data_IF_525249266533
#
_entry.id   IF_525249266533
#
_cell.length_a   1.000
_cell.length_b   1.000
_cell.length_c   1.000
_cell.angle_alpha   90.00
_cell.angle_beta   90.00
_cell.angle_gamma   90.00
#
_symmetry.space_group_name_H-M   'P 1'
#
loop_
_entity.id
_entity.type
_entity.pdbx_description
1 polymer ?
#
# COMPACT_ATOMS: atom_id res chain seq x y z
N UNK A 1 16.57 0.82 18.02
CA UNK A 1 17.62 1.54 17.43
C UNK A 1 18.90 0.92 17.08
N UNK A 2 19.67 -0.08 17.92
CA UNK A 2 20.96 -0.30 17.28
C UNK A 2 20.38 -1.78 15.88
N UNK A 3 19.73 -1.91 15.77
CA UNK A 3 19.05 -3.36 14.86
C UNK A 3 18.64 -2.56 13.57
N UNK A 4 18.18 -1.46 13.70
CA UNK A 4 17.74 -0.12 12.76
C UNK A 4 18.89 0.31 11.83
N UNK A 5 20.07 0.91 12.89
CA UNK A 5 21.41 1.42 12.56
C UNK A 5 22.62 0.45 11.97
N UNK A 6 22.44 -1.11 12.32
CA UNK A 6 22.81 -2.01 11.32
C UNK A 6 22.56 -2.19 10.26
N UNK A 7 21.13 -2.66 10.00
CA UNK A 7 20.34 -2.63 8.41
C UNK A 7 20.67 -1.45 7.52
N UNK A 8 20.75 0.13 8.16
CA UNK A 8 20.98 0.71 7.52
C UNK A 8 22.83 0.57 6.57
N UNK A 9 23.30 0.37 7.84
CA UNK A 9 24.84 0.50 7.22
C UNK A 9 24.81 -0.76 6.57
N UNK A 10 24.85 -2.22 6.89
CA UNK A 10 24.83 -3.15 5.73
C UNK A 10 24.32 -2.94 4.50
N UNK A 11 23.23 -2.91 4.61
CA UNK A 11 22.52 -2.26 3.28
C UNK A 11 23.07 -1.05 2.03
N UNK A 12 23.93 -0.46 2.87
CA UNK A 12 25.34 0.49 1.92
C UNK A 12 26.09 -0.40 1.21
N UNK A 13 26.64 -1.41 1.83
CA UNK A 13 28.34 -2.44 1.15
C UNK A 13 27.26 -2.37 -0.29
N UNK A 14 28.15 -2.60 -0.97
CA UNK A 14 27.82 -3.03 -2.74
C UNK A 14 27.55 -4.60 -2.80
N UNK A 15 26.49 -4.97 -3.61
CA UNK A 15 25.31 -5.89 -3.66
C UNK A 15 26.18 -7.50 -3.64
N UNK A 16 27.63 -6.84 -4.49
CA UNK A 16 28.42 -8.06 -4.49
C UNK A 16 29.44 -8.48 -3.48
N UNK A 17 29.52 -7.94 -2.08
CA UNK A 17 29.60 -8.23 -1.08
C UNK A 17 28.89 -8.52 -0.16
N UNK A 18 27.64 -7.97 -0.16
CA UNK A 18 26.52 -8.64 0.25
C UNK A 18 25.87 -9.89 0.23
N UNK A 19 26.24 -10.36 -1.39
CA UNK A 19 26.34 -12.00 -1.63
C UNK A 19 27.60 -12.70 -1.30
N UNK A 20 28.73 -12.23 -0.95
CA UNK A 20 29.70 -12.81 -0.68
C UNK A 20 29.39 -13.17 1.01
N UNK A 21 28.93 -12.21 1.77
CA UNK A 21 28.82 -12.31 3.02
C UNK A 21 27.53 -13.05 3.18
N UNK A 22 26.58 -13.17 2.81
CA UNK A 22 25.47 -14.06 3.32
C UNK A 22 25.63 -15.40 2.55
N UNK A 23 26.39 -15.87 1.49
CA UNK A 23 26.67 -16.80 0.92
C UNK A 23 25.06 -17.43 0.23
N UNK A 24 24.40 -16.89 -0.20
CA UNK A 24 22.40 -17.02 -0.57
C UNK A 24 23.04 -17.34 -1.81
N UNK A 25 22.48 -18.35 -2.07
CA UNK A 25 21.56 -19.15 -3.75
C UNK A 25 20.67 -18.09 -3.95
N UNK A 26 21.20 -17.52 -5.59
CA UNK A 26 20.15 -17.32 -6.04
C UNK A 26 18.57 -17.80 -6.02
N UNK A 27 17.75 -17.05 -5.36
CA UNK A 27 15.98 -17.45 -5.87
C UNK A 27 15.37 -17.17 -7.17
N UNK A 28 15.08 -18.01 -7.48
CA UNK A 28 14.34 -17.57 -8.85
C UNK A 28 12.89 -18.46 -8.87
N UNK A 29 11.98 -18.51 -9.19
CA UNK A 29 10.80 -18.60 -9.10
C UNK A 29 9.91 -17.67 -10.51
N UNK A 30 8.99 -18.78 -11.08
CA UNK A 30 8.67 -18.58 -12.74
C UNK A 30 9.34 -17.56 -13.20
N UNK A 31 10.94 -17.49 -13.75
CA UNK A 31 11.63 -16.91 -14.39
C UNK A 31 11.93 -15.55 -14.02
N UNK A 32 11.75 -15.34 -12.52
CA UNK A 32 11.49 -13.85 -11.81
C UNK A 32 12.80 -14.29 -11.20
N UNK A 33 14.11 -13.19 -11.08
CA UNK A 33 14.82 -13.54 -9.76
C UNK A 33 14.75 -12.08 -9.21
N UNK A 34 14.63 -12.88 -7.74
CA UNK A 34 14.58 -12.07 -6.50
C UNK A 34 15.43 -11.24 -6.23
N UNK A 35 15.51 -9.93 -6.28
CA UNK A 35 16.34 -8.78 -5.59
C UNK A 35 17.65 -9.34 -4.35
N UNK A 36 18.58 -9.36 -4.63
CA UNK A 36 19.65 -9.82 -3.65
C UNK A 36 20.07 -9.09 -2.07
N UNK A 37 19.54 -7.95 -2.14
CA UNK A 37 19.53 -7.06 -1.05
C UNK A 37 18.21 -7.38 -0.28
N UNK A 38 17.09 -7.62 -1.09
CA UNK A 38 15.68 -7.81 -0.54
C UNK A 38 16.04 -9.63 0.05
N UNK A 39 16.39 -10.48 -0.74
CA UNK A 39 17.01 -11.95 -0.26
C UNK A 39 17.67 -11.49 0.93
N UNK A 40 18.65 -11.17 1.20
CA UNK A 40 19.44 -10.80 2.69
C UNK A 40 18.75 -10.54 3.94
N UNK A 41 17.48 -9.60 3.18
CA UNK A 41 16.90 -8.67 4.35
C UNK A 41 15.67 -9.87 4.72
N UNK A 42 14.84 -10.54 3.68
CA UNK A 42 14.53 -11.97 4.12
C UNK A 42 15.05 -13.00 4.88
N UNK A 43 16.17 -13.28 4.62
CA UNK A 43 17.21 -14.06 5.47
C UNK A 43 17.62 -13.05 6.85
N UNK A 44 17.75 -12.37 6.86
CA UNK A 44 17.64 -11.71 8.47
C UNK A 44 15.91 -11.62 9.25
N UNK A 45 15.00 -11.55 8.84
CA UNK A 45 13.65 -11.66 8.80
C UNK A 45 13.37 -13.16 9.54
N UNK A 46 14.13 -13.68 9.08
CA UNK A 46 13.77 -15.91 8.93
C UNK A 46 14.26 -15.89 10.33
N UNK A 47 15.06 -14.67 11.18
CA UNK A 47 16.30 -15.24 12.23
C UNK A 47 15.30 -14.83 13.44
N UNK A 48 13.55 -13.98 13.17
CA UNK A 48 12.70 -13.54 13.91
C UNK A 48 12.31 -14.41 14.96
N UNK A 49 12.59 -14.87 16.37
CA UNK A 49 11.69 -15.50 17.06
C UNK A 49 10.55 -16.38 16.87
N UNK A 50 9.87 -15.06 16.63
CA UNK A 50 8.21 -14.65 16.07
C UNK A 50 7.50 -14.07 14.98
N UNK A 51 7.10 -15.02 14.11
CA UNK A 51 6.27 -14.03 12.94
C UNK A 51 4.79 -13.83 12.88
N UNK A 52 4.54 -13.09 12.16
CA UNK A 52 2.76 -12.86 12.17
C UNK A 52 2.57 -14.11 12.02
N UNK A 53 3.01 -14.78 11.26
CA UNK A 53 2.09 -16.16 10.73
C UNK A 53 1.89 -17.12 12.11
N UNK A 54 3.18 -16.72 13.21
CA UNK A 54 2.95 -18.01 14.19
C UNK A 54 2.18 -16.93 15.03
N UNK A 55 2.31 -15.86 15.50
CA UNK A 55 1.20 -15.11 15.88
C UNK A 55 -0.41 -14.81 15.93
N UNK A 56 -0.83 -15.28 14.84
CA UNK A 56 -2.21 -15.16 13.99
C UNK A 56 -2.58 -16.56 14.30
N UNK A 57 -3.69 -16.41 15.36
CA UNK A 57 -4.59 -17.55 15.68
C UNK A 57 -4.56 -17.33 17.49
N UNK A 58 -3.47 -17.03 18.08
CA UNK A 58 -3.04 -16.87 19.41
C UNK A 58 -3.07 -15.66 20.22
N UNK A 59 -3.22 -14.53 18.95
CA UNK A 59 -2.91 -12.91 19.95
C UNK A 59 -4.34 -12.64 19.55
N UNK A 60 -4.90 -11.45 19.86
CA UNK A 60 -5.78 -10.63 19.39
C UNK A 60 -4.95 -9.71 18.32
N UNK A 61 -6.18 -8.94 17.79
CA UNK A 61 -5.54 -7.78 16.23
C UNK A 61 -4.80 -6.60 17.50
N UNK A 62 -5.30 -6.51 18.31
CA UNK A 62 -4.60 -5.19 19.42
C UNK A 62 -3.37 -5.72 20.07
N UNK A 63 -3.08 -6.67 20.30
CA UNK A 63 -1.67 -7.53 21.02
C UNK A 63 -0.62 -7.64 19.49
N UNK A 64 -1.28 -8.13 18.87
CA UNK A 64 -0.48 -8.25 17.16
C UNK A 64 0.17 -6.87 16.68
N UNK A 65 -0.75 -5.74 17.01
CA UNK A 65 -0.59 -4.08 16.50
C UNK A 65 0.58 -3.94 17.22
N UNK A 66 0.39 -3.99 19.15
CA UNK A 66 1.46 -4.01 19.89
C UNK A 66 2.91 -4.53 19.61
N UNK A 67 2.91 -5.71 19.10
CA UNK A 67 4.15 -6.58 18.93
C UNK A 67 4.44 -6.26 17.39
N UNK A 68 4.08 -5.61 16.47
CA UNK A 68 4.21 -5.22 14.87
C UNK A 68 4.51 -3.64 14.92
N UNK A 69 4.30 -2.71 16.00
CA UNK A 69 3.96 -1.35 16.04
C UNK A 69 5.34 -0.24 15.00
N UNK A 70 6.66 -1.13 15.12
CA UNK A 70 7.38 -0.24 14.41
C UNK A 70 7.17 -0.24 13.24
N UNK A 71 6.89 -1.18 12.56
CA UNK A 71 6.87 -1.19 11.25
C UNK A 71 8.31 -2.02 10.31
N UNK A 72 8.26 -1.61 9.29
CA UNK A 72 9.57 -2.19 8.68
C UNK A 72 10.90 -0.91 8.66
N UNK A 73 11.99 -1.05 9.32
CA UNK A 73 12.89 -0.31 9.77
C UNK A 73 13.96 0.41 8.64
N UNK A 74 13.06 -0.09 7.57
CA UNK A 74 13.75 0.18 6.29
C UNK A 74 13.59 1.17 5.44
N UNK A 75 12.58 1.98 5.98
CA UNK A 75 12.31 3.35 5.09
C UNK A 75 13.34 4.15 5.14
N UNK A 76 14.01 4.88 4.30
CA UNK A 76 14.87 5.55 4.01
C UNK A 76 14.17 7.18 4.38
N UNK A 77 14.59 7.82 5.52
CA UNK A 77 13.75 9.31 5.26
C UNK A 77 14.68 10.18 4.48
N UNK A 78 13.56 10.86 4.02
CA UNK A 78 14.32 12.34 2.71
C UNK A 78 15.25 13.12 3.74
N UNK A 79 16.62 13.34 2.90
CA UNK A 79 17.74 13.52 3.84
C UNK A 79 17.34 15.25 4.01
N UNK A 80 15.82 16.04 3.93
CA UNK A 80 15.53 17.09 4.24
C UNK A 80 14.10 17.22 4.67
N UNK A 81 13.50 16.67 6.25
CA UNK A 81 12.12 16.49 6.53
C UNK A 81 11.50 17.28 5.82
N UNK A 82 10.25 16.88 5.21
CA UNK A 82 9.22 17.56 4.52
C UNK A 82 8.66 18.96 5.83
N UNK A 83 8.30 19.64 5.71
CA UNK A 83 6.52 20.19 6.74
C UNK A 83 5.74 19.38 6.85
N UNK A 84 5.37 18.49 7.62
CA UNK A 84 3.91 18.42 8.53
C UNK A 84 3.15 18.76 9.20
N UNK A 85 1.69 18.59 8.97
CA UNK A 85 0.72 18.99 9.64
C UNK A 85 -0.65 18.26 9.55
N UNK A 86 -0.63 18.17 11.03
CA UNK A 86 -1.73 17.18 11.38
C UNK A 86 -2.82 18.14 11.49
N UNK A 87 -3.83 17.18 10.81
CA UNK A 87 -5.44 17.79 11.10
C UNK A 87 -5.76 17.11 11.45
N UNK A 88 -7.36 17.61 12.04
CA UNK A 88 -8.70 16.59 12.00
C UNK A 88 -9.47 17.08 12.01
N UNK A 89 -10.23 15.56 11.05
CA UNK A 89 -11.75 15.98 10.71
C UNK A 89 -12.68 15.25 11.80
N UNK A 90 -13.40 15.79 12.34
CA UNK A 90 -14.66 15.66 12.69
C UNK A 90 -15.26 14.95 11.97
N UNK A 91 -15.84 13.65 12.65
CA UNK A 91 -17.23 12.53 11.93
C UNK A 91 -17.83 12.43 13.43
N UNK A 92 -19.00 11.82 12.82
CA UNK A 92 -20.16 11.25 13.88
C UNK A 92 -19.87 9.84 14.29
N UNK A 93 -18.47 9.74 14.04
CA UNK A 93 -17.67 8.10 14.74
C UNK A 93 -16.64 8.47 15.44
N UNK A 94 -16.20 9.63 15.56
CA UNK A 94 -15.13 10.47 16.28
C UNK A 94 -14.08 11.16 15.20
N UNK A 95 -13.15 11.91 16.33
CA UNK A 95 -12.37 12.41 15.40
C UNK A 95 -11.19 11.36 14.50
N UNK A 96 -11.02 11.38 13.27
CA UNK A 96 -9.95 11.20 12.50
C UNK A 96 -8.75 12.19 12.01
N UNK A 97 -7.42 11.78 12.05
CA UNK A 97 -6.81 12.54 11.92
C UNK A 97 -6.09 12.18 10.42
N UNK A 98 -5.50 13.39 10.07
CA UNK A 98 -4.80 13.70 8.44
C UNK A 98 -3.76 14.18 8.43
N UNK A 99 -2.48 13.71 8.02
CA UNK A 99 -1.35 14.30 8.01
C UNK A 99 -1.32 15.10 6.95
N UNK A 100 -1.10 16.48 6.45
CA UNK A 100 -0.50 17.00 5.03
C UNK A 100 0.89 17.11 5.06
N UNK A 101 1.67 16.18 3.67
CA UNK A 101 2.70 16.73 3.97
C UNK A 101 3.14 17.95 2.78
N UNK A 102 4.20 18.53 2.57
CA UNK A 102 3.92 19.80 1.74
C UNK A 102 5.42 20.24 1.31
N UNK A 103 5.81 19.62 0.19
CA UNK A 103 7.22 20.06 -0.30
C UNK A 103 7.55 21.40 -0.66
N UNK A 104 8.81 21.88 -0.30
CA UNK A 104 8.54 23.46 -0.64
C UNK A 104 8.80 24.06 -1.96
N UNK A 105 8.50 22.76 -3.02
CA UNK A 105 8.45 23.25 -4.26
C UNK A 105 6.79 22.27 -5.22
N UNK A 106 6.18 22.59 -5.32
CA UNK A 106 4.85 22.20 -5.59
C UNK A 106 5.59 21.57 -7.47
N UNK A 107 4.67 20.94 -8.29
CA UNK A 107 5.12 20.25 -9.60
C UNK A 107 4.00 20.48 -9.76
N UNK A 108 2.60 20.44 -9.40
CA UNK A 108 1.49 20.46 -9.25
C UNK A 108 0.50 20.86 -8.26
N UNK A 109 -0.80 21.06 -8.61
CA UNK A 109 -1.67 21.77 -7.95
C UNK A 109 -2.75 20.66 -7.46
N UNK A 110 -2.90 19.50 -7.67
CA UNK A 110 -3.46 18.18 -7.69
C UNK A 110 -2.65 17.60 -6.50
N UNK A 111 -3.94 18.01 -5.47
CA UNK A 111 -3.10 16.84 -4.05
C UNK A 111 -3.41 15.70 -4.06
N UNK A 112 -2.71 14.67 -3.29
CA UNK A 112 -3.01 13.24 -3.36
C UNK A 112 -3.74 12.62 -1.76
N UNK A 113 -4.63 11.84 -1.91
CA UNK A 113 -5.41 11.32 -0.54
C UNK A 113 -5.12 9.79 -0.58
N UNK A 114 -4.03 9.61 0.55
CA UNK A 114 -3.28 8.71 0.46
C UNK A 114 -4.11 7.63 1.60
N UNK A 115 -3.81 6.25 1.59
CA UNK A 115 -4.57 5.04 2.16
C UNK A 115 -3.87 4.58 2.55
N UNK A 116 -3.27 4.45 3.97
CA UNK A 116 -1.97 3.32 4.01
C UNK A 116 -2.34 1.99 3.99
N UNK A 117 -0.99 1.42 4.03
CA UNK A 117 -1.23 -0.26 3.81
C UNK A 117 -1.48 -1.02 5.28
N UNK A 118 -1.32 -2.54 5.67
CA UNK A 118 -1.65 -2.74 6.51
C UNK A 118 -3.14 -4.01 6.58
N UNK A 119 -3.26 -4.41 5.66
CA UNK A 119 -4.55 -5.36 5.77
C UNK A 119 -5.73 -4.77 6.50
N UNK A 120 -5.96 -3.75 6.38
CA UNK A 120 -7.08 -2.88 7.23
C UNK A 120 -6.54 -3.43 9.26
N UNK A 121 -5.89 -3.77 9.19
CA UNK A 121 -5.63 -4.18 10.86
C UNK A 121 -4.50 -3.30 11.45
N UNK A 122 -3.44 -3.05 10.52
CA UNK A 122 -2.40 -2.56 10.95
C UNK A 122 -2.16 -1.24 10.14
N UNK A 123 -0.82 -0.35 10.28
CA UNK A 123 -0.67 0.96 10.09
C UNK A 123 -1.56 1.75 10.97
N UNK A 124 -0.71 3.13 10.53
CA UNK A 124 -1.15 4.70 10.97
C UNK A 124 -0.54 5.31 10.02
N UNK A 125 -0.54 6.84 10.28
CA UNK A 125 0.36 7.52 10.09
C UNK A 125 1.72 7.62 10.27
N UNK A 126 2.30 6.97 11.16
CA UNK A 126 3.58 6.77 11.92
C UNK A 126 4.64 6.11 10.87
N UNK A 127 3.65 4.94 10.63
CA UNK A 127 4.55 3.50 10.26
C UNK A 127 4.47 4.18 8.92
N UNK A 128 3.70 5.19 8.09
CA UNK A 128 3.93 5.47 6.79
C UNK A 128 4.82 6.71 6.43
N UNK A 129 5.05 7.43 7.40
CA UNK A 129 5.82 9.09 7.60
C UNK A 129 6.99 8.73 6.54
N UNK A 130 7.74 8.37 6.95
CA UNK A 130 9.45 8.52 6.22
C UNK A 130 9.25 7.67 4.81
N UNK A 131 8.47 6.91 3.98
CA UNK A 131 7.60 6.79 2.67
C UNK A 131 7.24 7.92 2.35
N UNK A 132 5.74 8.55 3.31
CA UNK A 132 5.06 9.70 2.39
C UNK A 132 5.65 10.94 2.38
N UNK A 133 7.18 10.92 3.42
CA UNK A 133 7.76 12.20 2.66
C UNK A 133 8.75 11.97 1.71
N UNK A 134 9.10 10.85 1.42
CA UNK A 134 10.29 10.56 0.48
C UNK A 134 9.14 11.07 -0.71
N UNK A 135 7.95 10.37 -1.08
CA UNK A 135 6.95 10.50 -2.11
C UNK A 135 6.62 11.52 -2.19
N UNK A 136 6.49 12.87 -1.11
CA UNK A 136 5.90 13.92 -1.82
C UNK A 136 6.89 14.80 -1.88
N UNK A 137 8.13 14.54 -1.75
CA UNK A 137 9.24 15.20 -1.75
C UNK A 137 10.07 14.69 -3.66
N UNK A 138 9.78 14.22 -3.49
CA UNK A 138 10.25 13.67 -4.82
C UNK A 138 8.94 13.50 -6.19
N UNK A 139 7.92 13.57 -6.04
CA UNK A 139 6.75 14.34 -6.54
C UNK A 139 6.81 15.89 -7.13
N UNK A 140 6.91 15.95 -5.85
CA UNK A 140 6.59 17.25 -5.66
C UNK A 140 5.29 17.85 -5.64
N UNK A 141 4.50 17.18 -4.41
CA UNK A 141 3.09 17.03 -4.45
C UNK A 141 2.57 17.16 -3.10
N UNK A 142 1.79 17.77 -2.99
CA UNK A 142 1.22 18.20 -1.37
C UNK A 142 0.36 16.39 -1.27
N UNK A 143 0.14 15.85 -0.21
CA UNK A 143 -0.26 14.18 0.18
C UNK A 143 -0.99 14.89 1.60
N UNK A 144 -2.23 13.84 1.37
CA UNK A 144 -3.02 14.00 2.70
C UNK A 144 -3.12 12.72 3.51
N UNK A 145 -2.40 11.88 4.04
CA UNK A 145 -2.39 10.70 4.30
C UNK A 145 -3.46 10.71 5.42
N UNK A 146 -5.03 9.60 5.62
CA UNK A 146 -5.88 9.42 6.30
C UNK A 146 -5.36 8.29 7.33
N UNK A 147 -5.66 8.43 8.50
CA UNK A 147 -5.35 7.74 10.07
C UNK A 147 -7.25 6.78 9.76
N UNK A 148 -7.19 6.07 9.23
CA UNK A 148 -8.54 5.55 8.75
C UNK A 148 -9.22 4.48 10.14
N UNK A 149 -10.51 4.26 10.49
CA UNK A 149 -10.32 3.06 11.64
C UNK A 149 -10.09 1.67 11.08
N UNK A 150 -9.38 0.92 11.92
CA UNK A 150 -8.98 -0.17 11.69
C UNK A 150 -9.97 -1.25 12.03
N UNK A 151 -10.08 -2.67 11.46
CA UNK A 151 -10.83 -3.94 11.85
C UNK A 151 -9.77 -4.40 12.84
N UNK A 152 -10.40 -5.13 13.88
CA UNK A 152 -11.66 -5.85 13.70
C UNK A 152 -12.80 -4.84 14.24
N UNK A 153 -11.95 -3.95 15.10
CA UNK A 153 -13.13 -2.88 15.72
C UNK A 153 -13.81 -2.25 14.81
N UNK A 154 -13.71 -2.02 13.78
CA UNK A 154 -14.05 -1.30 12.53
C UNK A 154 -14.22 -2.19 11.36
N UNK A 155 -15.05 -2.78 11.17
CA UNK A 155 -15.24 -4.03 9.98
C UNK A 155 -15.79 -3.17 8.88
N UNK A 156 -15.93 -3.45 7.14
CA UNK A 156 -16.47 -2.98 6.27
C UNK A 156 -17.68 -2.97 6.54
N UNK A 157 -18.37 -1.29 6.14
CA UNK A 157 -17.83 -0.30 5.11
C UNK A 157 -17.00 0.61 5.99
N UNK A 158 -16.44 0.55 7.71
CA UNK A 158 -16.46 1.83 8.17
C UNK A 158 -15.11 2.63 7.91
N UNK A 159 -13.50 1.87 6.97
CA UNK A 159 -13.02 2.51 6.83
C UNK A 159 -13.41 3.40 5.18
N UNK A 160 -13.96 2.60 4.83
CA UNK A 160 -14.58 3.28 3.19
C UNK A 160 -15.60 4.53 3.32
N UNK A 161 -16.33 4.74 4.84
CA UNK A 161 -16.54 6.02 5.23
C UNK A 161 -15.90 7.14 5.48
N UNK A 162 -14.79 6.65 6.53
CA UNK A 162 -13.47 7.31 6.69
C UNK A 162 -13.04 7.96 5.81
N UNK A 163 -12.81 7.05 4.48
CA UNK A 163 -12.31 7.59 2.92
C UNK A 163 -13.00 8.57 1.87
N UNK A 164 -14.46 8.61 1.90
CA UNK A 164 -15.03 8.95 1.42
C UNK A 164 -15.26 10.00 2.23
N UNK A 165 -15.65 10.48 3.99
CA UNK A 165 -15.74 11.98 4.66
C UNK A 165 -14.10 12.73 4.47
N UNK A 166 -12.88 11.55 4.36
CA UNK A 166 -12.15 12.87 3.89
C UNK A 166 -11.70 13.02 2.42
N UNK A 167 -12.34 12.47 1.81
CA UNK A 167 -11.91 13.49 0.20
C UNK A 167 -12.80 14.40 -0.28
N UNK A 168 -14.43 14.37 0.43
CA UNK A 168 -14.70 15.53 0.53
C UNK A 168 -14.52 16.73 1.54
N UNK A 169 -13.93 16.23 2.76
CA UNK A 169 -13.67 17.39 3.56
C UNK A 169 -12.54 17.82 2.89
N UNK A 170 -11.21 17.25 1.69
CA UNK A 170 -10.05 17.60 1.58
C UNK A 170 -10.68 19.11 0.23
N UNK A 171 -11.87 18.72 -0.52
CA UNK A 171 -12.15 18.85 -1.01
C UNK A 171 -12.88 20.70 -0.52
N UNK A 172 -13.55 20.51 0.35
CA UNK A 172 -13.68 21.43 0.73
C UNK A 172 -12.96 22.56 1.66
N UNK A 173 -11.62 21.86 2.25
CA UNK A 173 -10.77 22.67 2.77
C UNK A 173 -9.60 23.39 1.53
N UNK A 174 -9.58 22.66 0.65
CA UNK A 174 -8.82 23.28 -0.49
C UNK A 174 -9.68 24.29 -1.30
N UNK A 175 -10.59 24.14 -1.41
CA UNK A 175 -11.89 25.02 -2.31
C UNK A 175 -11.59 24.63 -3.73
N UNK A 176 -11.40 22.71 -3.82
CA UNK A 176 -11.40 21.72 -4.99
C UNK A 176 -12.88 21.36 -5.25
N UNK A 177 -12.75 21.06 -6.84
CA UNK A 177 -13.74 20.01 -6.80
C UNK A 177 -12.74 18.57 -6.68
N UNK A 178 -13.64 17.79 -6.43
CA UNK A 178 -13.14 16.30 -6.05
C UNK A 178 -12.86 15.34 -7.39
N UNK A 179 -12.83 15.77 -8.79
CA UNK A 179 -11.98 15.08 -9.89
C UNK A 179 -10.45 16.06 -10.31
N UNK A 180 -10.13 16.89 -9.17
CA UNK A 180 -8.73 17.62 -9.19
C UNK A 180 -8.12 17.05 -8.25
N UNK A 181 -8.72 16.07 -7.19
CA UNK A 181 -7.52 15.18 -6.26
C UNK A 181 -7.30 13.66 -6.95
N UNK A 182 -6.42 13.60 -6.57
CA UNK A 182 -6.27 12.03 -7.16
C UNK A 182 -5.83 11.20 -5.70
N UNK A 183 -6.94 10.24 -5.58
CA UNK A 183 -6.67 8.96 -4.31
C UNK A 183 -5.34 7.59 -4.97
N UNK A 184 -4.49 7.16 -3.26
CA UNK A 184 -3.64 6.82 -3.90
C UNK A 184 -3.42 5.65 -2.68
N UNK A 185 -2.99 4.30 -2.59
CA UNK A 185 -2.68 3.58 -1.47
C UNK A 185 -1.76 2.49 -1.55
N UNK A 186 -1.00 1.84 -1.01
CA UNK A 186 -0.52 0.99 -0.48
C UNK A 186 -1.03 -0.42 -0.40
N UNK A 187 -1.16 -1.78 -0.45
CA UNK A 187 -2.15 -2.79 -0.05
C UNK A 187 -3.43 -2.90 0.41
N UNK A 188 -3.35 -3.04 1.16
CA UNK A 188 -4.81 -2.58 1.69
C UNK A 188 -5.70 -1.17 1.61
N UNK A 189 -4.98 0.25 1.82
CA UNK A 189 -4.96 1.24 1.06
C UNK A 189 -5.28 1.50 -0.42
N UNK A 190 -4.39 0.14 -1.32
CA UNK A 190 -4.32 0.28 -2.66
C UNK A 190 -6.42 -0.04 -3.24
N UNK A 191 -6.69 -1.08 -2.13
CA UNK A 191 -8.22 -1.52 -2.08
C UNK A 191 -8.62 -0.21 -1.91
N UNK A 192 -8.75 0.48 -0.70
CA UNK A 192 -9.82 1.09 -0.45
C UNK A 192 -9.78 2.39 -1.21
N UNK A 193 -8.83 3.09 -1.80
CA UNK A 193 -8.96 4.06 -2.89
C UNK A 193 -9.89 3.13 -3.73
N UNK A 194 -9.54 2.39 -4.57
CA UNK A 194 -10.26 1.74 -5.34
C UNK A 194 -11.81 1.37 -4.69
N UNK A 195 -11.27 0.92 -3.99
CA UNK A 195 -13.24 0.83 -2.95
C UNK A 195 -14.13 1.96 -3.31
N UNK A 196 -13.59 3.24 -2.86
CA UNK A 196 -14.16 4.70 -2.57
C UNK A 196 -14.42 5.13 -3.99
N UNK A 197 -13.09 5.06 -5.02
CA UNK A 197 -13.79 4.84 -6.41
C UNK A 197 -15.33 4.22 -6.70
N UNK A 198 -14.93 2.98 -6.76
CA UNK A 198 -16.10 2.13 -7.30
C UNK A 198 -17.79 2.64 -6.52
N UNK A 199 -17.32 2.57 -5.12
CA UNK A 199 -18.31 3.58 -4.15
C UNK A 199 -19.11 4.62 -4.39
N UNK A 200 -18.03 5.57 -5.13
CA UNK A 200 -18.53 6.96 -5.51
C UNK A 200 -19.40 6.73 -7.22
N UNK A 201 -18.74 6.26 -7.60
CA UNK A 201 -18.97 5.45 -9.30
C UNK A 201 -20.54 4.53 -9.04
N UNK A 202 -20.86 3.93 -8.42
CA UNK A 202 -22.28 3.23 -8.13
C UNK A 202 -23.30 4.18 -7.28
N UNK A 203 -23.08 5.15 -6.77
CA UNK A 203 -23.91 6.12 -5.80
C UNK A 203 -24.04 7.38 -6.65
N UNK A 204 -23.23 7.81 -7.93
CA UNK A 204 -23.36 8.58 -9.43
C UNK A 204 -22.84 10.04 -8.28
N UNK A 205 -21.77 10.02 -7.57
CA UNK A 205 -21.02 10.66 -7.18
C UNK A 205 -20.12 11.58 -7.84
N UNK A 206 -19.18 12.57 -7.99
CA UNK A 206 -18.27 12.68 -8.39
C UNK A 206 -16.73 12.26 -8.06
N UNK A 207 -16.51 11.64 -8.87
CA UNK A 207 -14.79 10.48 -8.84
C UNK A 207 -13.31 11.43 -8.85
N UNK A 208 -12.79 10.91 -8.17
CA UNK A 208 -11.28 11.34 -7.97
C UNK A 208 -10.55 11.03 -9.84
N UNK A 209 -9.52 12.44 -9.41
CA UNK A 209 -9.17 12.62 -10.59
C UNK A 209 -8.52 11.53 -11.50
N UNK A 210 -7.66 10.59 -10.50
CA UNK A 210 -7.36 9.53 -10.91
C UNK A 210 -7.03 8.22 -9.48
N UNK A 211 -6.82 7.14 -9.61
CA UNK A 211 -6.10 6.29 -8.73
C UNK A 211 -4.97 5.21 -8.79
N UNK A 212 -4.01 5.45 -8.00
CA UNK A 212 -2.70 5.03 -7.86
C UNK A 212 -2.72 3.82 -6.64
N UNK A 213 -2.82 2.94 -7.12
CA UNK A 213 -3.01 1.32 -6.82
C UNK A 213 -1.62 0.91 -6.30
N UNK A 214 -1.04 0.77 -5.22
CA UNK A 214 0.62 -0.22 -4.85
C UNK A 214 -0.01 -1.24 -4.60
N UNK A 215 0.24 -2.51 -5.11
CA UNK A 215 0.48 -3.86 -5.12
C UNK A 215 -0.70 -4.22 -4.52
N UNK A 216 -1.94 -3.45 -4.86
CA UNK A 216 -3.61 -3.92 -4.28
C UNK A 216 -3.90 -5.43 -3.46
N UNK A 217 -4.59 -5.59 -2.50
CA UNK A 217 -5.47 -6.70 -2.14
C UNK A 217 -6.88 -6.37 -2.87
N UNK A 218 -7.34 -7.65 -3.67
CA UNK A 218 -8.32 -7.46 -4.72
C UNK A 218 -9.65 -8.54 -4.20
N UNK A 219 -8.77 -9.64 -4.36
CA UNK A 219 -9.79 -10.56 -4.11
C UNK A 219 -9.18 -11.36 -2.50
N UNK A 220 -10.76 -11.44 -2.23
CA UNK A 220 -10.88 -11.99 -0.78
C UNK A 220 -10.79 -13.64 -0.10
N UNK A 221 -10.77 -14.20 -1.94
CA UNK A 221 -10.52 -16.24 -2.03
C UNK A 221 -9.22 -16.24 -1.78
N UNK A 222 -8.13 -15.16 -1.59
CA UNK A 222 -7.11 -15.59 -1.61
C UNK A 222 -6.21 -16.98 -2.14
N UNK A 223 -6.78 -16.92 -3.19
CA UNK A 223 -6.42 -18.58 -4.12
C UNK A 223 -5.76 -18.26 -5.57
N UNK A 224 -4.81 -17.08 -5.63
CA UNK A 224 -4.63 -17.25 -7.14
C UNK A 224 -3.02 -18.23 -6.88
N UNK A 225 -2.56 -18.42 -8.10
CA UNK A 225 -1.26 -19.14 -8.27
C UNK A 225 -0.26 -18.18 -6.97
N UNK A 226 -0.10 -17.02 -7.42
CA UNK A 226 0.77 -16.30 -6.53
C UNK A 226 0.49 -16.37 -5.22
N UNK A 227 -0.75 -16.64 -4.67
CA UNK A 227 -1.27 -16.72 -3.28
C UNK A 227 -0.38 -18.08 -2.70
N UNK A 228 -0.49 -18.79 -3.58
CA UNK A 228 0.29 -20.44 -3.45
C UNK A 228 1.38 -20.06 -3.59
N UNK A 229 2.20 -19.79 -4.42
CA UNK A 229 3.67 -19.44 -5.37
C UNK A 229 4.74 -18.69 -3.87
N UNK A 230 4.21 -17.95 -3.52
CA UNK A 230 4.88 -16.77 -2.23
C UNK A 230 4.01 -17.46 -0.91
N UNK A 231 2.95 -18.27 -0.71
CA UNK A 231 2.46 -18.79 0.15
C UNK A 231 3.35 -18.33 1.84
N UNK A 232 4.76 -18.24 1.95
CA UNK A 232 5.73 -17.96 2.93
C UNK A 232 7.39 -17.76 2.01
N UNK A 233 7.99 -17.02 3.26
CA UNK A 233 9.24 -16.59 3.08
C UNK A 233 9.13 -15.16 2.31
N UNK A 234 8.23 -14.51 1.84
CA UNK A 234 8.12 -13.23 0.90
C UNK A 234 7.69 -12.20 1.93
N UNK A 235 7.89 -12.17 2.95
CA UNK A 235 7.30 -11.46 4.41
C UNK A 235 6.02 -11.19 4.18
N UNK A 236 4.68 -10.90 3.27
CA UNK A 236 3.55 -11.07 3.32
C UNK A 236 3.38 -12.61 2.97
N UNK A 237 2.52 -13.17 3.55
CA UNK A 237 2.04 -14.77 3.91
C UNK A 237 0.50 -15.11 3.04
N UNK A 238 0.42 -16.01 2.87
CA UNK A 238 -1.35 -15.76 2.54
C UNK A 238 -1.67 -16.49 3.46
N UNK A 239 -1.77 -16.59 4.54
CA UNK A 239 -2.39 -17.43 5.88
C UNK A 239 -2.64 -15.54 6.39
N UNK A 240 -1.68 -14.62 6.55
CA UNK A 240 -1.74 -13.36 6.69
C UNK A 240 -2.61 -12.90 5.53
N UNK A 241 -2.79 -13.13 4.70
CA UNK A 241 -4.11 -12.70 3.92
C UNK A 241 -5.49 -12.93 4.22
N UNK A 242 -5.49 -14.24 4.27
CA UNK A 242 -6.56 -14.78 4.36
C UNK A 242 -7.34 -14.41 5.97
N UNK A 243 -6.66 -14.30 6.81
CA UNK A 243 -6.53 -13.42 8.08
C UNK A 243 -6.92 -11.98 8.10
N UNK A 244 -6.59 -11.39 6.81
CA UNK A 244 -7.00 -9.88 7.28
C UNK A 244 -8.23 -9.56 6.41
N UNK A 245 -8.41 -10.44 5.46
CA UNK A 245 -9.54 -10.71 4.83
C UNK A 245 -10.69 -10.80 5.53
N UNK A 246 -10.65 -11.96 7.16
CA UNK A 246 -11.76 -12.41 7.94
C UNK A 246 -11.77 -11.67 8.99
N UNK A 247 -10.90 -10.62 9.24
CA UNK A 247 -10.66 -9.27 9.98
C UNK A 247 -11.67 -8.45 9.62
N UNK A 248 -11.54 -7.82 8.07
CA UNK A 248 -11.97 -6.71 7.51
C UNK A 248 -13.53 -7.42 7.29
N UNK A 249 -14.30 -8.56 6.84
CA UNK A 249 -15.33 -8.87 6.23
C UNK A 249 -16.42 -9.06 7.55
N UNK A 250 -17.31 -8.10 7.41
CA UNK A 250 -18.18 -7.96 8.78
C UNK A 250 -19.61 -8.85 8.03
N UNK A 251 -19.81 -9.70 7.19
CA UNK A 251 -20.80 -10.61 6.86
C UNK A 251 -20.28 -11.31 4.91
N UNK A 252 -21.03 -12.42 4.53
CA UNK A 252 -21.02 -13.49 3.78
C UNK A 252 -21.18 -11.90 2.49
N UNK A 253 -22.17 -11.67 2.60
CA UNK A 253 -22.74 -10.50 1.81
C UNK A 253 -21.93 -9.77 1.00
N UNK A 254 -20.66 -9.53 1.88
CA UNK A 254 -19.33 -8.65 1.09
C UNK A 254 -18.82 -9.25 -0.10
N UNK A 255 -18.45 -10.56 0.07
CA UNK A 255 -18.10 -11.61 -1.01
C UNK A 255 -18.62 -11.03 -2.42
N UNK A 256 -20.12 -10.79 -2.55
CA UNK A 256 -21.18 -10.69 -3.43
C UNK A 256 -20.93 -8.60 -3.88
N UNK A 257 -20.03 -7.98 -3.04
CA UNK A 257 -19.88 -6.22 -3.25
C UNK A 257 -19.19 -6.11 -4.06
N UNK A 258 -19.28 -5.44 -4.95
CA UNK A 258 -18.26 -5.04 -6.07
C UNK A 258 -17.01 -4.35 -5.28
N UNK A 259 -17.68 -3.30 -4.36
CA UNK A 259 -17.28 -2.06 -3.13
C UNK A 259 -15.91 -3.27 -2.55
N UNK A 260 -16.52 -4.03 -2.05
CA UNK A 260 -15.57 -5.19 -1.40
C UNK A 260 -14.11 -6.27 -1.77
N UNK A 261 -15.43 -6.72 -3.09
CA UNK A 261 -14.70 -8.11 -3.18
C UNK A 261 -14.45 -7.27 -5.13
N UNK A 262 -13.31 -6.76 -5.49
CA UNK A 262 -12.56 -6.40 -6.48
C UNK A 262 -12.36 -7.04 -8.30
N UNK A 263 -12.71 -8.82 -7.70
CA UNK A 263 -12.84 -9.45 -8.72
C UNK A 263 -14.12 -9.47 -9.46
N UNK A 264 -15.05 -8.99 -9.36
CA UNK A 264 -16.86 -8.63 -9.62
C UNK A 264 -16.33 -6.99 -10.68
N UNK A 265 -17.03 -7.03 -11.33
CA UNK A 265 -16.93 -6.23 -12.45
C UNK A 265 -18.33 -5.18 -11.68
N UNK A 266 -17.79 -3.87 -11.43
CA UNK A 266 -18.45 -3.00 -10.99
C UNK A 266 -19.97 -2.56 -11.78
N UNK A 267 -20.03 -2.61 -13.33
CA UNK A 267 -20.44 -2.17 -14.33
C UNK A 267 -20.71 -0.53 -14.37
N UNK A 268 -19.37 0.08 -13.55
CA UNK A 268 -19.26 1.64 -14.09
C UNK A 268 -18.11 1.95 -14.30
N UNK A 269 -17.79 3.35 -15.04
CA UNK A 269 -16.56 3.83 -15.09
C UNK A 269 -15.95 4.04 -14.02
N UNK A 270 -14.81 3.81 -13.75
CA UNK A 270 -13.81 4.40 -12.54
C UNK A 270 -12.99 5.53 -13.10
N UNK A 271 -11.98 5.91 -12.42
CA UNK A 271 -10.78 7.36 -12.59
C UNK A 271 -10.06 6.65 -13.31
N UNK A 272 -9.05 7.64 -14.31
CA UNK A 272 -7.99 6.48 -15.01
C UNK A 272 -6.74 6.05 -13.21
N UNK A 273 -6.36 4.89 -13.85
CA UNK A 273 -6.10 3.84 -12.96
C UNK A 273 -4.53 3.41 -13.26
N UNK A 274 -3.45 3.56 -12.03
CA UNK A 274 -1.91 3.26 -12.69
C UNK A 274 -2.17 2.29 -11.53
N UNK A 275 -2.02 0.86 -11.80
CA UNK A 275 -1.73 -0.41 -11.25
C UNK A 275 -0.09 -0.80 -10.64
N UNK A 276 0.01 -0.84 -9.99
CA UNK A 276 1.68 -1.50 -9.58
C UNK A 276 1.72 -2.60 -8.75
N UNK A 277 2.25 -3.56 -9.48
CA UNK A 277 2.36 -4.94 -8.83
C UNK A 277 4.25 -5.86 -8.32
N UNK A 278 4.30 -6.19 -7.67
CA UNK A 278 5.83 -6.82 -7.70
C UNK A 278 6.07 -8.72 -7.63
N UNK A 279 6.80 -9.08 -8.12
CA UNK A 279 7.49 -10.51 -8.56
C UNK A 279 7.00 -11.37 -7.68
N UNK A 280 7.50 -10.94 -6.39
CA UNK A 280 7.50 -11.96 -5.16
C UNK A 280 6.46 -11.91 -4.38
N UNK A 281 5.11 -11.63 -4.67
CA UNK A 281 4.10 -10.97 -3.78
C UNK A 281 2.93 -11.73 -3.95
N UNK A 282 2.37 -12.70 -2.97
CA UNK A 282 1.04 -13.05 -3.27
C UNK A 282 0.21 -12.15 -3.97
N UNK A 283 -0.32 -11.19 -3.57
CA UNK A 283 -1.21 -10.15 -4.62
C UNK A 283 -0.57 -10.19 -5.95
N UNK A 284 0.21 -10.69 -6.25
CA UNK A 284 0.72 -9.96 -7.98
C UNK A 284 -0.44 -10.75 -8.99
N UNK A 285 -1.00 -12.09 -8.59
CA UNK A 285 -2.00 -12.03 -9.81
C UNK A 285 -3.28 -11.69 -9.58
N UNK A 286 -3.55 -11.28 -8.36
CA UNK A 286 -5.20 -10.44 -8.32
C UNK A 286 -4.72 -9.20 -8.50
N UNK A 287 -3.86 -8.58 -8.65
CA UNK A 287 -3.15 -7.16 -8.56
C UNK A 287 -3.74 -7.27 -10.81
N UNK A 288 -2.95 -8.17 -11.26
CA UNK A 288 -2.67 -8.00 -12.41
C UNK A 288 -4.16 -8.48 -13.29
N UNK A 289 -5.00 -9.30 -12.63
CA UNK A 289 -6.03 -9.91 -12.80
C UNK A 289 -7.64 -8.51 -12.85
N UNK A 290 -6.55 -8.08 -11.60
CA UNK A 290 -7.87 -6.41 -11.85
C UNK A 290 -7.43 -5.51 -12.51
N UNK A 291 -6.67 -5.37 -12.92
CA UNK A 291 -5.88 -4.52 -14.26
C UNK A 291 -6.70 -4.96 -15.39
N UNK A 292 -6.66 -6.32 -15.67
CA UNK A 292 -7.25 -6.83 -16.95
C UNK A 292 -8.84 -6.92 -17.28
N UNK A 293 -8.90 -6.98 -15.71
CA UNK A 293 -10.86 -6.48 -15.81
C UNK A 293 -10.87 -5.15 -16.07
N UNK A 294 -10.16 -4.25 -15.77
CA UNK A 294 -10.67 -2.55 -15.78
C UNK A 294 -10.74 -2.09 -17.34
N UNK A 295 -9.56 -2.75 -17.56
CA UNK A 295 -9.23 -2.65 -19.38
C UNK A 295 -10.35 -3.26 -20.11
N UNK A 296 -10.66 -4.26 -19.73
CA UNK A 296 -11.28 -5.41 -20.53
C UNK A 296 -12.83 -4.51 -20.66
N UNK A 297 -13.70 -3.33 -19.20
CA UNK A 297 -14.27 -2.80 -19.49
C UNK A 297 -14.24 -1.35 -19.55
N UNK A 298 -13.14 -1.47 -20.47
CA UNK A 298 -12.95 -0.08 -21.09
C UNK A 298 -12.49 1.38 -19.99
N UNK A 299 -12.32 1.01 -19.40
CA UNK A 299 -11.38 2.17 -18.30
C UNK A 299 -9.88 2.20 -18.54
N UNK A 300 -9.43 3.28 -18.72
CA UNK A 300 -8.07 4.14 -18.78
C UNK A 300 -7.23 3.13 -17.37
N UNK A 301 -6.05 2.09 -18.01
CA UNK A 301 -5.52 1.69 -16.91
C UNK A 301 -3.93 1.32 -17.38
N UNK A 302 -2.77 1.91 -17.14
CA UNK A 302 -1.59 1.60 -16.97
C UNK A 302 -1.28 0.76 -15.83
N UNK A 303 -0.50 -0.18 -15.89
CA UNK A 303 0.07 -1.35 -15.14
C UNK A 303 1.45 -1.19 -15.11
N UNK A 304 2.22 -1.62 -14.40
CA UNK A 304 3.50 -1.52 -13.85
C UNK A 304 4.08 -2.73 -12.88
N UNK A 305 4.80 -3.59 -13.31
CA UNK A 305 5.24 -4.85 -12.79
C UNK A 305 7.06 -4.90 -12.85
N UNK A 306 7.23 -5.33 -10.82
CA UNK A 306 8.28 -4.83 -10.84
C UNK A 306 9.06 -6.61 -10.32
N UNK A 307 9.70 -7.34 -11.17
CA UNK A 307 9.46 -8.94 -11.48
C UNK A 307 10.74 -9.43 -10.34
N UNK A 308 11.42 -8.57 -9.53
CA UNK A 308 12.65 -8.84 -8.98
C UNK A 308 12.13 -7.87 -7.35
N UNK A 309 10.84 -8.00 -6.97
CA UNK A 309 10.34 -7.26 -6.00
C UNK A 309 9.31 -7.90 -5.37
N UNK A 310 9.30 -7.69 -3.80
CA UNK A 310 8.18 -7.99 -2.86
C UNK A 310 6.99 -7.31 -2.45
N UNK A 311 6.38 -7.54 -1.98
CA UNK A 311 5.10 -6.53 -1.43
C UNK A 311 5.79 -6.19 -0.07
N UNK A 312 5.38 -4.24 -0.37
CA UNK A 312 5.55 -3.15 0.78
C UNK A 312 7.41 -3.25 0.29
N UNK A 313 7.34 -2.97 -0.73
CA UNK A 313 8.79 -2.64 -1.54
C UNK A 313 9.01 -0.69 -1.69
N UNK A 314 7.83 0.15 -1.43
CA UNK A 314 7.80 0.76 -1.42
C UNK A 314 8.17 1.55 0.22
N UNK A 315 8.38 0.94 1.31
CA UNK A 315 8.15 1.06 2.66
C UNK A 315 10.05 0.41 2.72
N UNK A 316 10.50 0.23 1.65
CA UNK A 316 11.85 -0.40 1.83
C UNK A 316 13.04 0.36 1.18
N UNK A 317 13.11 2.00 1.07
CA UNK A 317 13.86 2.51 0.36
C UNK A 317 15.49 2.95 0.77
N UNK A 318 15.78 2.11 1.75
CA UNK A 318 16.98 1.65 2.49
C UNK A 318 17.78 0.53 1.19
N UNK A 319 16.89 -0.12 0.75
CA UNK A 319 17.30 -1.19 -0.04
C UNK A 319 17.81 -0.86 -1.56
N UNK A 320 18.30 -0.49 -2.32
CA UNK A 320 18.94 -0.45 -3.29
C UNK A 320 17.30 -0.45 -4.40
N UNK A 321 17.66 -1.59 -4.89
CA UNK A 321 16.64 -1.81 -5.64
C UNK A 321 14.94 -1.24 -5.81
N UNK A 322 14.80 -1.73 -4.21
CA UNK A 322 13.50 -1.00 -3.50
C UNK A 322 13.41 0.47 -3.85
N UNK A 323 14.66 1.07 -3.38
CA UNK A 323 14.53 2.90 -3.91
C UNK A 323 14.33 2.89 -5.64
N UNK A 324 15.46 2.24 -6.12
CA UNK A 324 15.04 2.61 -7.47
C UNK A 324 13.61 2.24 -8.07
N UNK A 325 13.48 1.37 -8.03
CA UNK A 325 11.73 0.97 -8.76
C UNK A 325 10.82 1.96 -8.20
N UNK A 326 10.86 2.46 -6.49
CA UNK A 326 10.31 3.68 -6.34
C UNK A 326 9.77 4.79 -6.62
N UNK A 327 11.42 5.23 -6.92
CA UNK A 327 11.86 6.33 -7.65
C UNK A 327 11.12 6.08 -9.54
N UNK A 328 11.08 5.08 -9.88
CA UNK A 328 10.75 5.32 -11.40
C UNK A 328 8.97 5.05 -11.40
N UNK A 329 8.26 4.04 -9.96
CA UNK A 329 7.12 4.50 -10.38
C UNK A 329 6.53 5.64 -9.92
N UNK A 330 7.27 6.80 -9.03
CA UNK A 330 6.94 7.60 -8.71
C UNK A 330 7.03 8.82 -10.17
N UNK A 331 8.09 8.73 -10.73
CA UNK A 331 8.09 9.07 -12.01
C UNK A 331 6.93 8.93 -12.94
N UNK A 332 6.78 7.51 -13.29
CA UNK A 332 5.56 7.02 -13.76
C UNK A 332 4.14 8.04 -13.49
N UNK A 333 3.68 7.80 -12.15
CA UNK A 333 2.85 8.42 -11.54
C UNK A 333 3.08 9.74 -11.71
N UNK A 334 3.68 10.41 -11.87
CA UNK A 334 4.08 12.10 -12.18
C UNK A 334 3.64 12.32 -13.51
N UNK A 335 4.15 11.59 -14.51
CA UNK A 335 3.69 11.85 -15.85
C UNK A 335 2.10 11.23 -15.99
N UNK A 336 1.65 10.39 -15.45
CA UNK A 336 -0.03 9.89 -15.31
C UNK A 336 -0.77 10.86 -14.72
N UNK A 337 -0.15 11.70 -14.03
CA UNK A 337 -1.14 12.64 -13.02
C UNK A 337 -1.05 14.15 -14.36
N UNK A 338 -0.36 14.17 -15.40
CA UNK A 338 -0.22 15.36 -16.89
C UNK A 338 -1.39 14.88 -17.34
#
# INVERSE_FOLDING_TARGET
MALKLFLNIFFLLPVWLIRLVTLQKKIIINNQMLDHQTQAFLGLQSLQLVTLDDAIGDASAAELREMFIEGLPLSAKPSIPLKSTDHILPTKFGDLKIREYCPDKLSTSSPILYFHGGGYVFGDIKSHDAWLQFFSAEMGVKIFSLDYRLAPENKFPSALQDANHALEWLAEKLNMQIKEISVCGDSAGGHLATSLSTFRAINNLELPQSQCLIYPMTDPTCNSKSQIDYAQGYLLSQKAMIWFWAQLKDSSKNLNDPVFNLTIDPKVSLPKTLIITAGFDPLSDEGEAYARLLNDTGNEVQQIHYPHLIHGFVNMTSLKAAKDATKDLLKAYKNFLK
#
